data_IF_682975499402
#
_entry.id   IF_682975499402
#
_cell.length_a   1.000
_cell.length_b   1.000
_cell.length_c   1.000
_cell.angle_alpha   90.00
_cell.angle_beta   90.00
_cell.angle_gamma   90.00
#
_symmetry.space_group_name_H-M   'P 1'
#
loop_
_entity.id
_entity.type
_entity.pdbx_description
1 polymer ?
#
# COMPACT_ATOMS: atom_id res chain seq x y z
N UNK A 1 15.59 -18.24 5.46
CA UNK A 1 14.34 -19.25 5.02
C UNK A 1 14.36 -19.29 3.42
N UNK A 2 14.32 -20.95 3.56
CA UNK A 2 13.83 -20.93 1.42
C UNK A 2 12.46 -21.15 1.49
N UNK A 3 11.80 -20.33 1.11
CA UNK A 3 10.11 -21.09 0.75
C UNK A 3 10.34 -21.96 -0.33
N UNK A 4 9.54 -23.30 0.39
CA UNK A 4 8.77 -24.06 -0.69
C UNK A 4 8.29 -23.33 -2.49
N UNK A 5 9.14 -23.60 -3.28
CA UNK A 5 8.52 -22.66 -4.97
C UNK A 5 6.70 -23.40 -5.29
N UNK A 6 6.33 -22.13 -5.03
CA UNK A 6 4.64 -22.16 -5.15
C UNK A 6 4.05 -21.16 -6.40
N UNK A 7 3.75 -21.25 -7.49
CA UNK A 7 2.97 -20.38 -8.48
C UNK A 7 2.43 -19.28 -8.52
N UNK A 8 1.96 -18.53 -6.93
CA UNK A 8 1.05 -17.74 -6.73
C UNK A 8 1.44 -16.22 -6.49
N UNK A 9 0.65 -15.14 -6.18
CA UNK A 9 1.23 -13.98 -5.71
C UNK A 9 1.48 -14.24 -4.14
N UNK A 10 0.99 -14.77 -3.21
CA UNK A 10 0.87 -14.87 -2.39
C UNK A 10 2.49 -15.83 -2.27
N UNK A 11 2.80 -16.33 -2.81
CA UNK A 11 4.32 -17.10 -2.71
C UNK A 11 5.11 -15.80 -3.28
N UNK A 12 5.41 -15.13 -4.40
CA UNK A 12 5.90 -13.78 -4.53
C UNK A 12 6.19 -13.15 -3.74
N UNK A 13 5.00 -12.09 -2.98
CA UNK A 13 5.28 -11.35 -2.01
C UNK A 13 6.35 -12.10 -1.13
N UNK A 14 5.80 -13.29 -0.29
CA UNK A 14 6.76 -13.79 0.91
C UNK A 14 8.48 -13.73 0.47
N UNK A 15 8.50 -14.68 -0.68
CA UNK A 15 10.18 -14.93 -1.22
C UNK A 15 10.62 -13.41 -1.51
N UNK A 16 9.88 -12.16 -2.22
CA UNK A 16 10.21 -10.71 -2.19
C UNK A 16 10.72 -10.21 -0.89
N UNK A 17 9.92 -10.45 -0.19
CA UNK A 17 10.12 -9.69 1.38
C UNK A 17 11.52 -10.51 2.15
N UNK A 18 11.29 -11.80 2.58
CA UNK A 18 11.95 -12.68 2.82
C UNK A 18 13.37 -13.71 2.66
N UNK A 19 13.49 -13.52 1.34
CA UNK A 19 14.64 -14.15 1.00
C UNK A 19 15.24 -13.11 0.07
N UNK A 20 14.68 -12.37 -0.85
CA UNK A 20 15.60 -11.52 -1.91
C UNK A 20 15.65 -10.46 -1.14
N UNK A 21 14.99 -9.24 -0.99
CA UNK A 21 14.75 -7.84 -0.03
C UNK A 21 16.54 -7.80 0.91
N UNK A 22 16.42 -9.58 1.53
CA UNK A 22 17.59 -8.87 2.38
C UNK A 22 19.09 -9.22 1.71
N UNK A 23 18.59 -10.20 0.31
CA UNK A 23 20.13 -10.85 -0.51
C UNK A 23 20.25 -9.40 -1.10
N UNK A 24 19.44 -8.19 -1.87
CA UNK A 24 19.35 -6.96 -2.36
C UNK A 24 19.90 -5.96 -1.08
N UNK A 25 19.55 -5.96 0.01
CA UNK A 25 20.64 -4.95 0.37
C UNK A 25 21.82 -5.92 0.92
N UNK A 26 22.01 -6.88 1.21
CA UNK A 26 23.50 -7.32 1.27
C UNK A 26 24.33 -6.64 -0.14
N UNK A 27 23.79 -7.22 -1.23
CA UNK A 27 24.41 -6.22 -2.35
C UNK A 27 24.63 -5.09 -2.25
N UNK A 28 23.54 -4.27 -2.37
CA UNK A 28 23.32 -2.69 -1.72
C UNK A 28 24.56 -2.11 -0.88
N UNK A 29 24.98 -2.90 -0.01
CA UNK A 29 26.18 -2.50 0.68
C UNK A 29 27.47 -1.94 0.32
N UNK A 30 27.39 -2.61 -0.90
CA UNK A 30 28.71 -2.31 -1.78
C UNK A 30 29.02 -1.05 -2.47
N UNK A 31 27.45 -0.67 -2.34
CA UNK A 31 27.39 0.58 -3.30
C UNK A 31 27.66 2.03 -1.97
N UNK A 32 27.75 1.74 -0.47
CA UNK A 32 28.14 2.74 -0.19
C UNK A 32 26.88 3.80 0.14
N UNK A 33 27.38 5.17 -0.26
CA UNK A 33 26.36 6.28 -0.31
C UNK A 33 25.25 6.68 -1.85
N UNK A 34 26.18 6.09 -2.79
CA UNK A 34 26.14 6.31 -3.69
C UNK A 34 24.17 5.47 -4.56
N UNK A 35 23.49 5.98 -5.15
CA UNK A 35 22.27 5.77 -5.41
C UNK A 35 22.68 4.31 -6.77
N UNK A 36 21.96 3.90 -6.68
CA UNK A 36 21.56 2.77 -7.53
C UNK A 36 20.47 2.10 -7.73
N UNK A 37 19.75 1.66 -9.01
CA UNK A 37 19.11 1.17 -9.79
C UNK A 37 18.89 -0.39 -9.04
N UNK A 38 17.48 -0.46 -8.28
CA UNK A 38 17.30 -1.59 -7.33
C UNK A 38 16.48 -2.58 -8.07
N UNK A 39 15.72 -2.30 -9.73
CA UNK A 39 15.91 -3.08 -10.78
C UNK A 39 16.58 -3.77 -11.13
N UNK A 40 18.41 -3.57 -11.25
CA UNK A 40 19.51 -3.91 -11.91
C UNK A 40 19.74 -5.56 -10.70
N UNK A 41 19.79 -4.83 -9.92
CA UNK A 41 20.15 -6.03 -8.63
C UNK A 41 19.23 -7.20 -8.87
N UNK A 42 18.35 -6.78 -8.81
CA UNK A 42 16.73 -7.44 -8.68
C UNK A 42 16.77 -8.52 -9.48
N UNK A 43 17.03 -7.64 -11.00
CA UNK A 43 17.12 -8.76 -12.30
C UNK A 43 17.79 -9.56 -12.66
N UNK A 44 18.64 -9.48 -11.96
CA UNK A 44 20.56 -10.23 -11.62
C UNK A 44 19.69 -11.46 -10.60
N UNK A 45 19.41 -11.00 -9.26
CA UNK A 45 18.93 -12.02 -8.49
C UNK A 45 18.16 -13.10 -8.33
N UNK A 46 16.47 -12.11 -9.24
CA UNK A 46 15.52 -13.55 -9.61
C UNK A 46 16.52 -14.46 -10.65
N UNK A 47 17.32 -13.94 -11.85
CA UNK A 47 18.07 -14.78 -12.61
C UNK A 47 19.10 -15.83 -12.08
N UNK A 48 19.02 -15.43 -10.73
CA UNK A 48 20.53 -16.55 -10.01
C UNK A 48 19.47 -17.49 -9.41
N UNK A 49 18.27 -16.95 -8.72
CA UNK A 49 17.48 -18.09 -7.49
C UNK A 49 16.59 -18.60 -8.45
N UNK A 50 15.68 -18.08 -9.78
CA UNK A 50 14.75 -19.21 -10.12
C UNK A 50 14.96 -19.57 -11.50
N UNK A 51 14.37 -20.65 -11.85
CA UNK A 51 14.58 -21.42 -13.23
C UNK A 51 13.91 -20.60 -14.22
N UNK A 52 13.94 -19.68 -15.51
CA UNK A 52 13.63 -18.84 -16.48
C UNK A 52 11.79 -19.56 -16.40
N UNK A 53 11.68 -20.86 -16.52
CA UNK A 53 10.60 -21.46 -17.29
C UNK A 53 9.66 -20.72 -15.56
N UNK A 54 9.91 -20.84 -14.52
CA UNK A 54 9.10 -20.49 -13.15
C UNK A 54 8.96 -18.71 -13.49
N UNK A 55 10.28 -18.12 -13.93
CA UNK A 55 9.62 -16.44 -13.90
C UNK A 55 8.93 -16.23 -15.40
N UNK A 56 8.66 -17.08 -16.13
CA UNK A 56 7.93 -16.91 -16.99
C UNK A 56 6.08 -17.49 -16.82
N UNK A 57 6.27 -18.35 -15.91
CA UNK A 57 4.55 -18.53 -15.46
C UNK A 57 3.93 -17.33 -15.26
N UNK A 58 2.78 -17.96 -15.66
CA UNK A 58 1.48 -16.61 -15.91
C UNK A 58 0.31 -17.13 -14.32
N UNK A 59 0.42 -16.01 -13.80
CA UNK A 59 -0.41 -16.10 -12.06
C UNK A 59 -1.37 -15.23 -12.76
N UNK A 60 -2.59 -15.72 -12.36
CA UNK A 60 -4.07 -14.90 -12.38
C UNK A 60 -4.17 -13.97 -11.35
N UNK A 61 -4.85 -12.66 -11.49
CA UNK A 61 -4.96 -11.51 -10.42
C UNK A 61 -5.88 -12.09 -9.76
N UNK A 62 -6.16 -11.31 -8.13
CA UNK A 62 -7.23 -11.99 -7.53
C UNK A 62 -8.88 -11.50 -7.96
N UNK A 63 -8.76 -10.00 -8.73
CA UNK A 63 -9.86 -9.20 -8.92
C UNK A 63 -10.33 -9.24 -10.73
N UNK A 64 -9.56 -10.11 -11.18
CA UNK A 64 -9.27 -9.87 -12.62
C UNK A 64 -9.27 -11.28 -13.34
N UNK A 65 -9.62 -11.45 -14.42
CA UNK A 65 -9.17 -12.88 -15.61
C UNK A 65 -7.92 -12.53 -15.83
N UNK A 66 -6.88 -10.90 -16.00
CA UNK A 66 -6.01 -10.84 -16.20
C UNK A 66 -5.04 -11.69 -15.67
N UNK A 67 -3.89 -12.43 -16.61
CA UNK A 67 -2.93 -12.69 -15.83
C UNK A 67 -1.71 -12.06 -16.17
N UNK A 68 -0.20 -12.13 -15.10
CA UNK A 68 1.08 -11.67 -14.90
C UNK A 68 2.04 -12.41 -14.68
N UNK A 69 3.15 -12.38 -15.37
CA UNK A 69 4.36 -13.80 -15.68
C UNK A 69 4.73 -13.12 -14.30
N UNK A 70 5.28 -13.97 -13.24
CA UNK A 70 6.13 -13.89 -11.49
C UNK A 70 6.83 -13.17 -11.81
N UNK A 71 7.81 -13.08 -12.95
CA UNK A 71 8.84 -11.87 -13.24
C UNK A 71 8.40 -10.77 -13.13
N UNK A 72 7.02 -9.89 -13.74
CA UNK A 72 7.01 -9.05 -13.60
C UNK A 72 6.30 -8.57 -12.48
N UNK A 73 5.36 -9.57 -11.46
CA UNK A 73 4.86 -9.76 -10.44
C UNK A 73 6.00 -9.60 -9.10
N UNK A 74 7.56 -9.74 -8.94
CA UNK A 74 8.88 -9.78 -8.05
C UNK A 74 8.87 -8.65 -8.61
N UNK A 75 9.44 -8.26 -9.99
CA UNK A 75 9.28 -6.65 -10.61
C UNK A 75 8.88 -5.43 -9.85
N UNK A 76 7.39 -5.81 -9.39
CA UNK A 76 6.80 -4.65 -8.87
C UNK A 76 6.84 -4.88 -6.96
N UNK A 77 6.77 -6.26 -6.43
CA UNK A 77 6.93 -6.32 -5.14
C UNK A 77 8.16 -5.80 -4.49
N UNK A 78 9.71 -6.29 -5.00
CA UNK A 78 10.34 -6.08 -4.79
C UNK A 78 10.61 -4.40 -4.48
N UNK A 79 10.52 -3.27 -5.16
CA UNK A 79 10.75 -1.71 -5.14
C UNK A 79 9.40 -1.15 -4.08
N UNK A 80 8.10 -2.20 -4.09
CA UNK A 80 7.06 -1.37 -3.18
C UNK A 80 7.34 -2.33 -1.84
N UNK A 81 8.00 -3.53 -1.60
CA UNK A 81 8.53 -3.80 -0.05
C UNK A 81 9.58 -2.62 0.47
N UNK A 82 10.59 -2.78 -0.49
CA UNK A 82 11.71 -1.89 -0.66
C UNK A 82 11.59 -0.13 0.65
N UNK A 83 10.67 -0.33 -0.35
CA UNK A 83 9.84 1.27 0.19
C UNK A 83 8.94 1.50 1.43
N UNK A 84 7.78 0.50 1.20
CA UNK A 84 6.95 0.68 2.71
C UNK A 84 7.98 -0.24 3.85
N UNK A 85 8.95 -0.49 3.91
CA UNK A 85 9.65 -1.24 4.88
C UNK A 85 10.94 -0.50 5.00
N UNK A 86 11.31 0.30 4.07
CA UNK A 86 12.21 1.59 4.77
C UNK A 86 13.72 0.70 4.82
N UNK A 87 13.66 0.13 3.50
CA UNK A 87 15.16 -0.45 3.56
C UNK A 87 15.98 0.21 2.38
N UNK A 88 15.38 0.96 1.93
CA UNK A 88 16.51 1.88 1.16
C UNK A 88 15.42 3.17 1.21
N UNK A 89 16.47 4.45 0.94
CA UNK A 89 15.56 5.74 0.07
C UNK A 89 15.19 5.35 -0.80
N UNK A 90 14.13 5.77 -1.63
CA UNK A 90 13.78 5.84 -2.97
C UNK A 90 13.90 7.48 -3.26
N UNK A 91 15.15 7.49 -4.12
CA UNK A 91 15.05 8.86 -4.69
C UNK A 91 14.82 9.26 -6.00
N UNK A 92 13.86 8.20 -6.69
CA UNK A 92 13.50 9.00 -7.62
C UNK A 92 13.89 8.06 -9.08
N UNK A 93 13.17 8.06 -10.13
CA UNK A 93 13.72 6.92 -11.54
C UNK A 93 13.57 5.43 -11.18
N UNK A 94 13.14 5.18 -10.17
CA UNK A 94 13.98 3.56 -9.71
C UNK A 94 15.32 3.76 -9.44
N UNK A 95 16.15 4.57 -8.92
CA UNK A 95 16.89 4.44 -7.65
C UNK A 95 17.27 5.09 -6.57
N UNK A 96 18.05 3.72 -5.66
CA UNK A 96 17.70 3.79 -4.40
C UNK A 96 18.67 3.92 -3.54
N UNK A 97 18.97 4.32 -2.38
CA UNK A 97 20.60 4.33 -1.80
C UNK A 97 20.15 3.89 0.01
N UNK A 98 21.35 3.40 -0.15
CA UNK A 98 21.76 2.72 1.28
C UNK A 98 20.82 4.34 2.20
N UNK A 99 20.04 3.28 3.49
CA UNK A 99 20.09 4.14 4.67
C UNK A 99 20.89 3.95 5.58
N UNK A 100 21.19 4.90 6.40
CA UNK A 100 22.55 5.40 7.49
C UNK A 100 22.33 4.60 8.25
N UNK A 101 23.91 3.85 8.40
CA UNK A 101 23.90 2.56 9.94
C UNK A 101 23.12 3.49 11.10
N UNK A 102 23.02 4.59 11.32
CA UNK A 102 22.52 5.27 12.29
C UNK A 102 21.04 4.95 12.56
N UNK A 103 20.20 4.92 11.11
CA UNK A 103 19.23 4.72 11.13
C UNK A 103 18.77 2.86 11.20
N UNK A 104 20.08 2.12 10.52
CA UNK A 104 20.04 0.36 10.74
C UNK A 104 19.78 0.19 12.39
N UNK A 105 20.78 0.46 13.16
CA UNK A 105 20.28 0.16 14.51
C UNK A 105 19.03 0.39 14.97
N UNK A 106 18.14 1.58 14.85
CA UNK A 106 17.13 1.74 15.64
C UNK A 106 15.51 0.67 14.78
N UNK A 107 16.00 0.18 13.57
CA UNK A 107 15.34 -0.71 13.06
C UNK A 107 15.13 -2.37 13.34
N UNK A 108 16.24 -2.62 13.63
CA UNK A 108 16.89 -4.12 13.57
C UNK A 108 16.51 -4.94 14.59
N UNK A 109 15.90 -3.45 15.80
CA UNK A 109 14.69 -4.31 17.34
C UNK A 109 13.62 -3.95 17.23
N UNK A 110 13.20 -3.74 15.74
CA UNK A 110 11.60 -3.82 15.36
C UNK A 110 11.29 -4.92 14.59
N UNK A 111 12.18 -5.93 13.90
CA UNK A 111 12.43 -6.66 12.91
C UNK A 111 11.91 -7.96 13.24
N UNK A 112 11.27 -8.38 14.27
CA UNK A 112 10.65 -9.19 14.89
C UNK A 112 9.31 -9.65 15.40
N UNK A 113 8.39 -8.96 14.23
CA UNK A 113 7.01 -8.88 13.96
C UNK A 113 6.40 -9.24 13.08
N UNK A 114 5.64 -11.11 13.53
CA UNK A 114 5.05 -11.70 12.44
C UNK A 114 4.13 -10.80 11.40
N UNK A 115 3.61 -11.06 10.12
CA UNK A 115 2.53 -11.34 9.33
C UNK A 115 1.69 -11.59 10.06
N UNK A 116 1.15 -10.90 10.98
CA UNK A 116 -0.59 -9.95 11.35
C UNK A 116 -0.39 -8.74 11.58
N UNK A 117 0.09 -7.72 10.52
CA UNK A 117 0.67 -6.59 11.37
C UNK A 117 -0.47 -5.69 11.80
N UNK A 118 -0.33 -5.65 12.95
CA UNK A 118 -1.10 -4.54 13.68
C UNK A 118 -0.56 -3.46 13.29
N UNK A 119 -0.13 -3.24 12.26
CA UNK A 119 0.16 -1.84 11.61
C UNK A 119 -1.16 -0.37 11.81
N UNK A 120 -0.84 0.11 12.94
CA UNK A 120 -1.44 1.39 13.17
C UNK A 120 -1.51 2.48 11.66
N UNK A 121 -2.47 2.96 11.46
CA UNK A 121 -2.60 3.46 10.00
C UNK A 121 -3.74 5.17 10.17
N UNK A 122 -3.85 5.42 9.42
CA UNK A 122 -4.82 5.81 8.76
C UNK A 122 -5.94 5.84 8.34
N UNK A 123 -7.32 5.80 8.21
CA UNK A 123 -8.30 6.13 7.48
C UNK A 123 -8.75 7.58 7.01
N UNK A 124 -8.57 7.45 5.97
CA UNK A 124 -9.08 8.83 4.98
C UNK A 124 -10.76 8.60 4.30
N UNK A 125 -11.58 9.72 4.63
CA UNK A 125 -12.50 9.88 3.39
C UNK A 125 -12.51 11.10 2.95
N UNK A 126 -12.23 11.50 1.62
CA UNK A 126 -12.37 12.59 1.03
C UNK A 126 -13.52 12.15 -0.17
N UNK A 127 -13.81 14.04 -0.83
CA UNK A 127 -15.00 13.93 -1.99
C UNK A 127 -14.17 15.35 -2.40
N UNK A 128 -15.09 15.66 -3.26
CA UNK A 128 -14.72 17.09 -4.47
C UNK A 128 -15.93 18.56 -3.80
N UNK A 129 -15.56 19.81 -3.65
CA UNK A 129 -15.97 20.65 -3.24
C UNK A 129 -17.94 20.50 -3.72
N UNK A 130 -17.85 20.36 -5.11
CA UNK A 130 -19.13 20.53 -5.80
C UNK A 130 -19.97 19.34 -5.64
N UNK A 131 -19.33 18.17 -5.57
CA UNK A 131 -20.16 17.01 -5.37
C UNK A 131 -20.16 16.68 -3.68
N UNK A 132 -19.96 17.30 -2.78
CA UNK A 132 -20.28 17.26 -1.40
C UNK A 132 -21.82 17.70 -0.85
N UNK A 133 -22.79 16.75 -0.27
CA UNK A 133 -23.86 17.09 -0.21
C UNK A 133 -23.99 17.16 1.77
N UNK A 134 -24.14 18.35 2.11
CA UNK A 134 -24.75 18.90 3.38
C UNK A 134 -25.63 18.59 4.12
N UNK A 135 -26.73 17.88 3.10
CA UNK A 135 -28.40 17.63 3.68
C UNK A 135 -28.00 16.17 4.31
N UNK A 136 -27.26 15.28 4.43
CA UNK A 136 -27.19 14.15 5.04
C UNK A 136 -27.88 12.62 3.53
N UNK A 137 -27.88 13.25 2.75
CA UNK A 137 -27.73 12.59 1.48
C UNK A 137 -26.69 12.15 1.26
N UNK A 138 -26.55 10.91 0.58
CA UNK A 138 -25.50 10.15 0.10
C UNK A 138 -24.70 10.85 -1.15
N UNK A 139 -23.73 10.71 -1.17
CA UNK A 139 -22.72 11.79 -2.45
C UNK A 139 -21.42 10.86 -2.32
N UNK A 140 -20.57 10.51 -3.54
CA UNK A 140 -19.35 10.09 -3.61
C UNK A 140 -18.45 10.47 -2.49
N UNK A 141 -17.92 9.50 -2.19
CA UNK A 141 -16.82 9.36 -1.02
C UNK A 141 -15.61 8.44 -1.38
N UNK A 142 -14.61 9.07 -1.60
CA UNK A 142 -13.44 7.65 -1.65
C UNK A 142 -12.79 7.81 0.03
N UNK A 143 -13.03 6.48 0.04
CA UNK A 143 -12.26 6.10 1.63
C UNK A 143 -10.99 5.34 1.22
N UNK A 144 -10.03 6.05 1.69
CA UNK A 144 -8.56 5.22 1.40
C UNK A 144 -7.72 5.26 2.45
N UNK A 145 -6.42 4.11 2.60
CA UNK A 145 -5.85 4.20 3.97
C UNK A 145 -4.39 4.83 3.32
N UNK A 146 -3.76 5.00 4.69
CA UNK A 146 -1.82 5.28 4.29
C UNK A 146 -1.48 4.51 5.44
N UNK A 147 -0.71 3.99 5.64
CA UNK A 147 0.47 3.69 6.74
C UNK A 147 1.78 4.75 7.21
N UNK A 148 2.03 5.15 6.18
CA UNK A 148 3.15 6.35 6.28
C UNK A 148 2.41 7.94 6.03
N UNK A 149 2.52 8.62 7.03
CA UNK A 149 2.44 9.79 6.86
C UNK A 149 1.39 10.64 6.93
N UNK A 150 0.71 11.86 6.39
CA UNK A 150 -0.12 12.58 6.84
C UNK A 150 -1.68 12.33 5.96
N UNK A 151 -2.61 12.25 5.75
CA UNK A 151 -3.84 12.06 4.54
C UNK A 151 -3.91 13.14 3.92
N UNK A 152 -3.30 14.25 3.97
CA UNK A 152 -3.66 15.68 3.47
C UNK A 152 -2.60 15.44 1.75
N UNK A 153 -1.11 14.93 2.48
CA UNK A 153 -0.36 14.53 1.48
C UNK A 153 -0.63 13.55 0.37
N UNK A 154 -1.21 12.75 1.15
CA UNK A 154 -1.87 10.94 0.76
C UNK A 154 -2.66 11.88 -0.36
N UNK A 155 -3.94 12.49 -0.43
CA UNK A 155 -4.69 12.94 -0.81
C UNK A 155 -4.45 13.45 -2.04
N UNK A 156 -3.49 14.54 -1.71
CA UNK A 156 -3.01 15.37 -2.61
C UNK A 156 -2.12 15.01 -4.23
N UNK A 157 -1.33 13.98 -3.36
CA UNK A 157 -0.57 12.68 -4.92
C UNK A 157 -1.02 12.56 -5.05
N UNK A 158 -2.57 11.94 -4.69
CA UNK A 158 -3.62 10.90 -5.55
C UNK A 158 -4.54 11.88 -6.53
N UNK A 159 -4.49 12.92 -6.07
CA UNK A 159 -5.45 14.15 -6.89
C UNK A 159 -4.69 14.85 -8.12
N UNK A 160 -3.20 15.15 -8.14
CA UNK A 160 -1.79 15.67 -9.25
C UNK A 160 -1.96 14.78 -10.23
N UNK A 161 -2.42 13.55 -10.15
CA UNK A 161 -2.15 12.40 -11.75
C UNK A 161 -3.53 12.33 -12.00
N UNK A 162 -4.63 12.89 -11.58
CA UNK A 162 -5.92 12.96 -12.21
C UNK A 162 -6.38 14.07 -12.83
N UNK A 163 -7.04 14.15 -13.69
CA UNK A 163 -7.48 15.55 -14.66
C UNK A 163 -8.99 15.71 -13.66
N UNK A 164 -8.59 16.64 -12.79
CA UNK A 164 -9.38 17.33 -11.85
C UNK A 164 -9.41 18.41 -11.89
N UNK A 165 -10.62 19.28 -12.02
CA UNK A 165 -10.42 20.69 -11.70
C UNK A 165 -10.58 21.48 -10.67
N UNK A 166 -10.73 20.25 -9.58
CA UNK A 166 -11.21 20.90 -8.01
C UNK A 166 -9.79 20.48 -6.85
N UNK A 167 -9.58 20.80 -6.17
CA UNK A 167 -8.73 19.99 -5.22
C UNK A 167 -9.89 19.59 -4.16
N UNK A 168 -9.68 18.03 -3.89
CA UNK A 168 -10.10 17.64 -2.91
C UNK A 168 -10.15 18.09 -1.75
N UNK A 169 -11.52 17.66 -0.80
CA UNK A 169 -11.69 17.92 1.08
C UNK A 169 -11.90 16.80 1.25
N UNK A 170 -11.14 16.89 2.32
CA UNK A 170 -10.90 15.56 3.39
C UNK A 170 -12.15 15.67 4.49
N UNK A 171 -12.67 14.84 4.37
CA UNK A 171 -14.32 14.79 5.22
C UNK A 171 -13.79 14.22 6.72
N UNK A 172 -12.82 13.28 6.46
CA UNK A 172 -12.95 12.51 7.68
C UNK A 172 -11.31 11.86 7.94
N UNK A 173 -11.13 11.57 9.13
CA UNK A 173 -10.11 10.75 9.48
C UNK A 173 -9.88 10.33 10.55
N UNK A 174 -9.51 8.91 10.53
CA UNK A 174 -9.62 8.34 11.68
C UNK A 174 -8.13 7.44 11.82
N UNK A 175 -7.39 7.16 12.91
CA UNK A 175 -6.71 6.41 13.51
C UNK A 175 -7.20 5.20 13.88
N UNK A 176 -6.54 3.82 13.16
CA UNK A 176 -6.97 3.12 13.26
C UNK A 176 -5.96 1.53 13.66
N UNK A 177 -5.73 0.54 14.44
CA UNK A 177 -5.21 -0.58 14.19
C UNK A 177 -5.57 -1.50 12.57
N UNK A 178 -4.71 -2.04 12.16
CA UNK A 178 -4.83 -3.40 10.91
C UNK A 178 -5.13 -2.77 10.07
N UNK A 179 -4.32 -1.18 9.58
CA UNK A 179 -5.45 -0.20 9.14
C UNK A 179 -6.11 -0.67 7.52
N UNK A 180 -4.91 -1.92 6.82
CA UNK A 180 -5.50 -2.26 5.64
C UNK A 180 -6.70 -3.37 5.41
N UNK A 181 -6.55 -4.25 7.09
CA UNK A 181 -8.04 -5.02 7.23
C UNK A 181 -9.53 -4.01 7.82
N UNK A 182 -8.91 -3.18 8.09
CA UNK A 182 -9.81 -1.70 8.13
C UNK A 182 -10.65 -1.23 7.34
N UNK A 183 -9.62 -1.00 6.15
CA UNK A 183 -9.90 -0.37 4.61
C UNK A 183 -10.99 -1.01 3.62
N UNK A 184 -10.43 -2.26 4.16
CA UNK A 184 -10.94 -3.77 3.46
C UNK A 184 -12.76 -3.90 3.84
N UNK A 185 -12.60 -4.10 5.20
CA UNK A 185 -14.01 -4.73 6.13
C UNK A 185 -14.51 -2.80 5.94
N UNK A 186 -14.38 -2.02 5.50
CA UNK A 186 -15.19 -0.73 4.98
C UNK A 186 -15.56 -0.82 3.40
N UNK A 187 -14.63 -1.03 2.50
CA UNK A 187 -14.57 -1.24 1.34
C UNK A 187 -16.26 -2.31 1.26
N UNK A 188 -15.74 -3.49 1.55
CA UNK A 188 -16.63 -4.78 2.08
C UNK A 188 -18.34 -4.31 2.26
N UNK A 189 -17.97 -3.90 3.35
CA UNK A 189 -19.46 -3.35 4.33
C UNK A 189 -20.38 -2.46 3.02
N UNK A 190 -19.80 -1.64 2.64
CA UNK A 190 -20.24 -0.28 1.71
C UNK A 190 -20.76 -0.59 0.28
N UNK A 191 -20.02 -2.09 -0.14
CA UNK A 191 -20.24 -2.85 -1.61
C UNK A 191 -21.25 -3.78 -0.95
N UNK A 192 -21.61 -4.31 -0.20
CA UNK A 192 -22.40 -5.15 0.21
C UNK A 192 -23.68 -4.77 0.57
N UNK A 193 -23.50 -3.48 0.95
CA UNK A 193 -25.07 -2.52 0.97
C UNK A 193 -25.56 -1.81 -0.41
N UNK A 194 -24.29 -1.99 -1.44
CA UNK A 194 -25.39 -1.69 -2.34
C UNK A 194 -24.55 -0.25 -2.83
N UNK A 195 -23.66 0.11 -2.20
CA UNK A 195 -22.90 1.65 -2.51
C UNK A 195 -21.75 2.06 -3.22
N UNK A 196 -21.47 0.78 -3.91
CA UNK A 196 -20.06 0.84 -4.69
C UNK A 196 -20.50 1.65 -6.09
N UNK A 197 -19.70 2.58 -6.53
CA UNK A 197 -19.75 3.20 -7.73
C UNK A 197 -19.14 3.11 -8.61
N UNK A 198 -19.63 2.79 -9.99
CA UNK A 198 -18.69 2.55 -11.23
C UNK A 198 -17.86 4.32 -11.29
N UNK A 199 -16.57 3.94 -11.32
CA UNK A 199 -15.78 4.90 -11.11
C UNK A 199 -14.23 4.37 -11.31
N UNK A 200 -13.03 5.17 -12.11
CA UNK A 200 -12.13 4.86 -12.15
C UNK A 200 -11.25 4.45 -10.78
N UNK A 201 -11.44 3.18 -10.36
CA UNK A 201 -11.06 2.98 -9.00
C UNK A 201 -11.76 2.17 -7.76
N UNK A 202 -11.54 1.10 -6.79
CA UNK A 202 -12.24 0.10 -6.58
C UNK A 202 -12.75 1.22 -5.11
N UNK A 203 -12.18 2.15 -4.76
CA UNK A 203 -12.56 3.04 -3.17
C UNK A 203 -13.75 4.21 -3.47
N UNK A 204 -14.50 4.07 -4.62
CA UNK A 204 -15.19 5.03 -4.79
C UNK A 204 -16.95 4.65 -3.91
N UNK A 205 -17.31 5.32 -3.00
CA UNK A 205 -18.96 5.06 -2.53
C UNK A 205 -20.26 6.04 -2.64
N UNK A 206 -21.05 5.65 -2.99
CA UNK A 206 -22.33 6.73 -2.56
C UNK A 206 -22.90 6.56 -0.94
N UNK A 207 -22.22 7.21 -0.31
CA UNK A 207 -22.38 7.07 1.33
C UNK A 207 -22.18 7.86 2.06
N UNK A 208 -22.30 8.19 3.25
CA UNK A 208 -22.51 9.51 4.13
C UNK A 208 -20.86 9.25 5.28
N UNK A 209 -20.83 10.31 6.05
CA UNK A 209 -19.14 10.16 7.17
C UNK A 209 -19.81 9.58 7.91
N UNK A 210 -21.08 9.55 8.57
CA UNK A 210 -21.48 8.96 9.55
C UNK A 210 -21.92 7.37 9.38
N UNK A 211 -22.03 7.10 8.17
CA UNK A 211 -21.98 5.50 7.64
C UNK A 211 -20.34 4.98 7.33
N UNK A 212 -19.50 5.36 6.89
CA UNK A 212 -17.86 4.86 6.80
C UNK A 212 -17.56 5.07 8.48
N UNK A 213 -18.27 6.16 9.61
CA UNK A 213 -17.62 6.43 10.50
C UNK A 213 -18.12 4.84 11.55
N UNK A 214 -19.76 4.83 11.50
CA UNK A 214 -20.57 3.42 11.98
C UNK A 214 -19.56 2.30 12.02
N UNK A 215 -19.04 1.96 10.52
CA UNK A 215 -18.20 0.90 10.42
C UNK A 215 -16.82 0.71 11.13
N UNK A 216 -16.44 2.20 10.80
CA UNK A 216 -14.86 1.68 11.68
C UNK A 216 -15.28 1.38 13.29
N UNK A 217 -16.20 2.36 13.86
CA UNK A 217 -16.18 1.69 15.23
C UNK A 217 -17.01 0.78 15.47
N UNK A 218 -17.07 -0.23 15.07
CA UNK A 218 -18.44 -1.32 14.58
C UNK A 218 -16.82 -2.40 14.95
N UNK A 219 -16.09 -2.05 13.53
CA UNK A 219 -14.93 -3.06 13.96
C UNK A 219 -13.80 -2.46 14.88
N UNK A 220 -13.72 -1.41 15.32
CA UNK A 220 -12.94 -0.99 16.27
C UNK A 220 -13.37 0.06 16.86
N UNK A 221 -13.78 -0.18 18.07
CA UNK A 221 -15.05 0.71 19.02
C UNK A 221 -13.82 1.72 19.65
N UNK A 222 -12.72 1.38 19.98
CA UNK A 222 -11.29 2.26 20.42
C UNK A 222 -10.95 3.25 19.11
N UNK A 223 -11.59 3.35 17.85
CA UNK A 223 -10.74 4.17 16.97
C UNK A 223 -11.26 5.86 17.15
N UNK A 224 -10.37 6.90 16.79
CA UNK A 224 -10.89 8.22 17.38
C UNK A 224 -10.62 9.24 15.88
N UNK A 225 -11.81 9.63 15.94
CA UNK A 225 -11.41 10.61 14.47
C UNK A 225 -10.55 11.93 15.34
N UNK A 226 -9.77 12.20 14.15
CA UNK A 226 -8.32 13.14 14.43
C UNK A 226 -9.25 14.30 14.37
N UNK A 227 -9.30 15.12 15.26
CA UNK A 227 -10.21 16.59 15.30
C UNK A 227 -9.18 17.45 14.08
N UNK A 228 -9.79 17.61 13.25
CA UNK A 228 -9.02 18.75 12.58
C UNK A 228 -9.90 19.94 12.85
N UNK A 229 -8.49 21.02 12.91
CA UNK A 229 -8.28 23.05 12.77
C UNK A 229 -8.77 23.13 11.62
N UNK A 230 -10.45 23.58 11.23
CA UNK A 230 -10.93 24.07 10.34
C UNK A 230 -10.21 25.20 9.75
#
# INVERSE_FOLDING_TARGET
MTLPFEASRSYVYNAARYELLPRVAEIAKGFGDEPFLLREISKKLLAETYLPEQLEIKVKKAKSDATEKMSTIFMFYIPFLAENLKVFENVGGGMFKNISLEEEMAEADAAAIDIESDDAGIIYAYSFPTIVKKDGNRFPIKVGLTTTGEADARVLQQCKTTCCFEYPVILGVWEVQRVAAMEDAIHSTLEARGSKRQSPGTEWFDTTLEEVESVIKFVQPSAHAIPRSS
#
